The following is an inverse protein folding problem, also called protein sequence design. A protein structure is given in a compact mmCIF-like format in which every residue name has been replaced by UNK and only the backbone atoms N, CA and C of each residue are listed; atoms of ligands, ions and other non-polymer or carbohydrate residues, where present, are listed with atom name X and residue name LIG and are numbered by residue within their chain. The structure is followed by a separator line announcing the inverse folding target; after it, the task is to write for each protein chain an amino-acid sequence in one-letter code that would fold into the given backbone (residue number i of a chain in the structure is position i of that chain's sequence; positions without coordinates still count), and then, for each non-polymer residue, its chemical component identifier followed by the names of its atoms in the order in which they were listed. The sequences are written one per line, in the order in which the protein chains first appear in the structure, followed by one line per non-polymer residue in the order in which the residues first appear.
data_IF_296489217535
#
_entry.id   IF_296489217535
#
_cell.length_a   1.000
_cell.length_b   1.000
_cell.length_c   1.000
_cell.angle_alpha   90.00
_cell.angle_beta   90.00
_cell.angle_gamma   90.00
#
_symmetry.space_group_name_H-M   'P 1'
#
loop_
_entity.id
_entity.type
_entity.pdbx_description
1 polymer ?
#
# COMPACT_ATOMS: atom_id res chain seq x y z
N UNK A 1 7.91 4.53 -55.70
CA UNK A 1 8.65 4.18 -54.51
C UNK A 1 7.84 3.77 -53.89
N UNK A 2 7.68 2.89 -53.08
CA UNK A 2 7.23 2.56 -51.80
C UNK A 2 8.19 3.41 -50.76
N UNK A 3 7.45 3.98 -49.59
CA UNK A 3 8.07 4.31 -48.25
C UNK A 3 8.30 3.14 -47.78
N UNK A 4 9.63 3.15 -47.30
CA UNK A 4 10.35 1.77 -46.24
C UNK A 4 9.48 2.30 -44.77
N UNK A 5 8.96 1.42 -44.48
CA UNK A 5 7.93 1.25 -43.08
C UNK A 5 9.08 0.84 -42.17
N UNK A 6 8.97 2.26 -41.42
CA UNK A 6 10.45 2.09 -40.28
C UNK A 6 9.29 1.62 -38.81
N UNK A 7 9.85 -0.21 -38.69
CA UNK A 7 9.00 -0.17 -37.96
C UNK A 7 10.42 0.04 -36.30
N UNK A 8 9.72 1.17 -35.68
CA UNK A 8 10.19 1.12 -34.34
C UNK A 8 9.56 0.02 -33.37
N UNK A 9 10.41 -0.85 -33.23
CA UNK A 9 10.26 -1.93 -31.65
C UNK A 9 10.79 -1.02 -30.97
N UNK A 10 9.56 -0.58 -29.73
CA UNK A 10 9.59 -0.18 -28.64
C UNK A 10 9.92 -1.06 -27.37
N UNK A 11 11.15 -1.11 -26.93
CA UNK A 11 11.07 -2.33 -25.78
C UNK A 11 9.48 -2.24 -25.18
N UNK A 12 9.30 -3.47 -24.77
CA UNK A 12 7.93 -3.74 -23.96
C UNK A 12 7.69 -2.93 -22.48
N UNK A 13 8.58 -1.89 -21.92
CA UNK A 13 8.59 -1.78 -20.51
C UNK A 13 9.00 -0.22 -21.02
N UNK A 14 8.51 0.74 -19.96
CA UNK A 14 8.85 2.36 -19.31
C UNK A 14 10.52 2.38 -18.92
N UNK A 15 11.43 3.24 -19.40
CA UNK A 15 12.87 2.80 -18.95
C UNK A 15 12.65 3.49 -17.49
N UNK A 16 13.96 2.77 -16.88
CA UNK A 16 14.49 2.66 -15.63
C UNK A 16 14.92 3.98 -15.59
N UNK A 17 14.21 4.20 -14.02
CA UNK A 17 14.27 5.70 -12.97
C UNK A 17 15.41 5.49 -12.32
N UNK A 18 16.45 6.29 -12.35
CA UNK A 18 17.75 6.22 -11.28
C UNK A 18 17.16 7.45 -10.63
N UNK A 19 17.10 7.66 -9.03
CA UNK A 19 17.00 8.46 -8.36
C UNK A 19 18.57 9.10 -7.84
N UNK A 20 18.95 10.18 -8.37
CA UNK A 20 19.81 11.07 -7.79
C UNK A 20 20.02 11.26 -6.22
N UNK A 21 18.86 11.51 -5.56
CA UNK A 21 18.35 11.43 -4.35
C UNK A 21 18.44 10.24 -3.55
N UNK A 22 18.04 8.98 -3.69
CA UNK A 22 18.10 7.84 -2.87
C UNK A 22 18.94 7.01 -3.59
N UNK A 23 19.78 7.67 -4.38
CA UNK A 23 20.76 6.01 -5.00
C UNK A 23 19.93 4.63 -5.33
N UNK A 24 18.85 4.58 -5.36
CA UNK A 24 17.95 3.59 -5.85
C UNK A 24 17.53 3.55 -7.61
N UNK A 25 17.39 2.76 -7.83
CA UNK A 25 16.66 2.37 -9.29
C UNK A 25 15.41 1.92 -9.03
N UNK A 26 14.56 2.27 -10.11
CA UNK A 26 13.27 2.21 -9.98
C UNK A 26 12.51 2.17 -11.14
N UNK A 27 11.16 1.07 -11.42
CA UNK A 27 10.45 0.80 -12.44
C UNK A 27 8.98 1.47 -12.43
N UNK A 28 9.05 2.35 -13.66
CA UNK A 28 7.92 3.10 -13.66
C UNK A 28 6.52 1.49 -13.77
N UNK A 29 6.00 2.08 -13.66
CA UNK A 29 4.47 1.01 -14.17
C UNK A 29 3.44 2.23 -14.34
N UNK A 30 2.69 1.26 -15.72
CA UNK A 30 1.45 2.10 -15.36
C UNK A 30 0.57 2.02 -14.40
N UNK A 31 0.01 2.71 -13.73
CA UNK A 31 -0.83 2.25 -12.57
C UNK A 31 -2.57 2.45 -12.86
N UNK A 32 -3.01 3.48 -13.85
CA UNK A 32 -4.09 4.04 -13.57
C UNK A 32 -3.91 4.83 -14.90
N UNK A 33 -5.00 4.15 -15.67
CA UNK A 33 -5.79 5.14 -16.97
C UNK A 33 -6.82 5.81 -16.34
N UNK A 34 -6.84 7.28 -16.46
CA UNK A 34 -8.31 7.88 -16.10
C UNK A 34 -8.27 8.27 -17.38
N UNK A 35 -9.88 8.39 -17.85
CA UNK A 35 -10.55 8.87 -18.98
C UNK A 35 -11.42 10.30 -18.77
N UNK A 36 -10.80 11.32 -18.95
CA UNK A 36 -11.76 12.80 -19.01
C UNK A 36 -12.58 12.86 -20.30
N UNK A 37 -13.87 13.45 -19.82
CA UNK A 37 -14.88 13.99 -20.94
C UNK A 37 -14.25 14.64 -22.06
N UNK A 38 -13.30 15.42 -21.72
CA UNK A 38 -12.64 16.37 -22.50
C UNK A 38 -11.31 15.76 -23.60
N UNK A 39 -11.56 14.15 -24.32
CA UNK A 39 -10.33 14.42 -24.47
C UNK A 39 -9.01 14.09 -24.18
N UNK A 40 -8.80 14.44 -23.01
CA UNK A 40 -7.96 14.37 -21.86
C UNK A 40 -7.44 12.73 -21.04
N UNK A 41 -6.49 12.57 -21.50
CA UNK A 41 -6.21 11.38 -20.62
C UNK A 41 -5.11 11.45 -19.66
N UNK A 42 -5.69 11.14 -18.24
CA UNK A 42 -4.77 11.26 -17.19
C UNK A 42 -3.65 9.78 -16.90
N UNK A 43 -2.83 10.00 -16.47
CA UNK A 43 -2.18 8.02 -16.53
C UNK A 43 -1.62 8.55 -14.76
N UNK A 44 -1.47 7.39 -14.33
CA UNK A 44 -1.27 7.95 -12.69
C UNK A 44 0.46 7.15 -12.91
N UNK A 45 1.57 7.66 -12.84
CA UNK A 45 2.56 6.36 -12.33
C UNK A 45 2.97 6.16 -11.37
N UNK A 46 3.91 4.86 -10.91
CA UNK A 46 4.27 4.56 -9.92
C UNK A 46 5.72 3.99 -9.93
N UNK A 47 6.30 4.60 -9.49
CA UNK A 47 7.98 4.18 -9.86
C UNK A 47 8.08 2.95 -8.59
N UNK A 48 8.31 1.54 -9.19
CA UNK A 48 8.49 0.60 -8.15
C UNK A 48 10.20 0.74 -7.95
N UNK A 49 10.37 0.62 -6.45
CA UNK A 49 12.04 0.30 -5.92
C UNK A 49 12.33 -0.87 -6.44
N UNK A 50 13.60 -1.40 -7.56
CA UNK A 50 14.15 -2.45 -7.79
C UNK A 50 14.71 -3.22 -6.75
N UNK A 51 14.86 -3.97 -5.92
CA UNK A 51 15.43 -4.23 -5.11
C UNK A 51 17.25 -4.85 -5.10
N UNK A 52 17.94 -4.24 -4.64
CA UNK A 52 19.35 -4.53 -4.93
C UNK A 52 19.56 -6.18 -4.31
N UNK A 53 19.08 -6.60 -4.15
CA UNK A 53 19.78 -8.31 -3.81
C UNK A 53 18.28 -9.27 -3.61
N UNK A 54 19.16 -10.93 -3.65
CA UNK A 54 18.20 -11.60 -3.86
C UNK A 54 16.89 -11.43 -2.40
N UNK A 55 15.88 -11.75 -1.96
CA UNK A 55 15.57 -11.57 -1.12
C UNK A 55 14.80 -12.63 -0.27
N UNK A 56 15.77 -12.65 0.96
CA UNK A 56 15.35 -14.70 1.35
C UNK A 56 14.05 -14.82 1.59
N UNK A 57 13.17 -14.29 1.76
CA UNK A 57 11.77 -14.39 1.94
C UNK A 57 11.75 -15.43 0.83
N UNK A 58 10.66 -16.68 1.56
CA UNK A 58 10.44 -17.43 0.55
C UNK A 58 9.43 -17.13 -0.51
N UNK A 59 9.62 -18.34 -1.63
CA UNK A 59 8.61 -18.21 -2.66
C UNK A 59 6.89 -18.46 -2.28
N UNK A 60 5.83 -17.98 -3.40
CA UNK A 60 4.57 -18.46 -3.03
C UNK A 60 3.65 -17.88 -2.38
N UNK A 61 2.96 -18.52 -1.41
CA UNK A 61 2.03 -18.25 -0.09
C UNK A 61 2.40 -17.91 0.35
N UNK A 62 3.23 -18.56 1.40
CA UNK A 62 4.49 -18.08 2.94
C UNK A 62 4.82 -16.94 2.28
N UNK A 63 6.05 -16.32 1.01
CA UNK A 63 6.27 -15.39 0.73
C UNK A 63 5.95 -14.36 0.76
N UNK A 64 4.57 -14.62 0.53
CA UNK A 64 2.83 -13.12 0.10
C UNK A 64 2.81 -13.06 1.53
N UNK A 65 2.35 -13.59 2.32
CA UNK A 65 1.86 -13.84 3.54
C UNK A 65 2.95 -12.35 4.31
N UNK A 66 4.13 -13.17 4.09
CA UNK A 66 5.37 -12.88 4.60
C UNK A 66 5.87 -11.21 4.74
N UNK A 67 5.33 -11.01 3.33
CA UNK A 67 5.34 -9.42 2.72
C UNK A 67 4.19 -8.73 3.48
N UNK A 68 2.75 -9.40 3.60
CA UNK A 68 1.51 -8.48 3.75
C UNK A 68 1.67 -8.63 5.52
N UNK A 69 2.40 -9.61 6.53
CA UNK A 69 2.59 -9.28 7.32
C UNK A 69 3.52 -7.87 8.09
N UNK A 70 4.81 -8.18 7.22
CA UNK A 70 5.18 -6.84 7.10
C UNK A 70 5.11 -5.73 6.93
N UNK A 71 3.98 -5.26 5.60
CA UNK A 71 3.39 -4.20 5.47
C UNK A 71 2.31 -3.87 6.69
N UNK A 72 1.64 -4.53 7.02
CA UNK A 72 0.22 -4.90 8.28
C UNK A 72 1.16 -4.10 9.26
N UNK A 73 2.51 -4.44 9.97
CA UNK A 73 2.86 -4.10 11.10
C UNK A 73 3.51 -2.81 10.48
N UNK A 74 4.03 -2.18 9.31
CA UNK A 74 4.65 -1.05 8.93
C UNK A 74 3.27 0.06 9.29
N UNK A 75 2.21 -0.66 8.58
CA UNK A 75 1.28 0.25 8.98
C UNK A 75 0.27 0.20 10.18
N UNK A 76 -0.06 -0.75 10.97
CA UNK A 76 -0.20 -0.84 12.05
C UNK A 76 0.77 0.14 13.07
N UNK A 77 1.92 -0.02 13.53
CA UNK A 77 2.64 0.35 14.43
C UNK A 77 3.30 1.75 13.60
N UNK A 78 3.73 1.58 12.75
CA UNK A 78 4.59 3.01 12.30
C UNK A 78 3.39 4.01 11.35
N UNK A 79 2.35 3.86 11.39
CA UNK A 79 1.25 4.66 10.78
C UNK A 79 0.16 5.40 12.02
N UNK A 80 -0.77 4.26 12.23
CA UNK A 80 -1.74 4.25 13.25
C UNK A 80 -1.52 4.64 14.10
N UNK A 81 -1.03 3.55 15.46
CA UNK A 81 -0.62 3.65 16.63
C UNK A 81 0.36 5.48 16.75
N UNK A 82 1.14 5.24 15.86
CA UNK A 82 1.95 6.57 16.02
C UNK A 82 1.26 7.78 15.96
N UNK A 83 0.21 8.24 14.51
CA UNK A 83 0.05 9.52 14.26
C UNK A 83 -1.53 9.57 14.87
N UNK A 84 -1.99 8.45 15.40
CA UNK A 84 -3.48 8.71 16.34
C UNK A 84 -2.89 9.49 17.50
N UNK A 85 -1.75 8.68 18.43
CA UNK A 85 -1.34 9.12 19.43
C UNK A 85 -0.76 10.74 19.49
N UNK A 86 -0.14 10.92 18.12
CA UNK A 86 0.44 12.28 17.69
C UNK A 86 -1.22 13.62 17.66
N UNK A 87 -2.02 12.69 17.16
CA UNK A 87 -2.80 13.51 16.39
C UNK A 87 -3.84 14.19 18.50
N UNK A 88 -3.89 13.15 19.11
CA UNK A 88 -4.57 13.93 20.45
C UNK A 88 -3.52 14.28 21.17
N UNK A 89 -2.47 14.07 20.85
CA UNK A 89 -1.29 14.93 21.77
C UNK A 89 -1.85 16.38 21.27
N UNK A 90 -1.68 16.45 19.90
CA UNK A 90 -2.26 17.92 19.31
C UNK A 90 -3.71 18.58 19.71
N UNK A 91 -4.66 18.16 19.81
CA UNK A 91 -6.05 17.89 20.45
C UNK A 91 -5.98 18.61 22.16
N UNK A 92 -5.48 17.37 22.55
CA UNK A 92 -5.20 17.60 24.69
C UNK A 92 -4.53 18.83 24.79
N UNK A 93 -3.32 19.13 24.07
CA UNK A 93 -2.55 20.41 23.79
C UNK A 93 -3.07 22.37 23.59
N UNK A 94 -3.94 21.90 22.29
CA UNK A 94 -4.82 22.69 21.95
C UNK A 94 -3.47 23.36 21.48
N UNK A 95 -2.48 22.68 20.28
CA UNK A 95 -2.14 23.08 19.62
C UNK A 95 -2.62 24.28 18.27
N UNK A 96 -1.13 24.66 17.81
CA UNK A 96 -1.34 25.57 16.82
C UNK A 96 -1.99 24.78 15.32
N UNK A 97 -3.50 25.45 14.31
CA UNK A 97 -3.33 24.67 13.00
C UNK A 97 -2.20 24.67 11.89
N UNK A 98 -1.17 25.21 11.83
CA UNK A 98 -0.14 24.37 11.50
C UNK A 98 0.58 23.73 11.57
N UNK A 99 0.59 23.73 13.14
CA UNK A 99 1.05 21.92 13.55
C UNK A 99 0.29 20.56 13.53
N UNK A 100 -0.95 20.79 13.43
CA UNK A 100 -1.77 20.05 12.93
C UNK A 100 -2.05 19.64 11.59
N UNK A 101 -1.78 20.66 10.86
CA UNK A 101 -1.64 20.60 9.09
C UNK A 101 -0.32 19.78 8.96
N UNK A 102 0.94 20.44 9.58
CA UNK A 102 2.23 19.75 9.40
C UNK A 102 2.15 17.56 9.56
N UNK A 103 1.35 17.55 10.59
CA UNK A 103 0.88 16.35 10.94
C UNK A 103 -0.07 15.49 9.93
N UNK A 104 -0.71 16.64 9.84
CA UNK A 104 -1.95 15.23 8.81
C UNK A 104 -1.12 15.17 7.30
N UNK A 105 -0.36 16.38 6.99
CA UNK A 105 0.61 16.15 5.52
C UNK A 105 1.44 14.84 5.66
N UNK A 106 2.62 14.59 7.09
CA UNK A 106 3.07 13.77 7.86
C UNK A 106 2.23 12.06 7.30
N UNK A 107 0.87 12.58 7.82
CA UNK A 107 0.03 11.23 8.00
C UNK A 107 -0.31 10.90 6.11
N UNK A 108 -0.63 12.16 5.55
CA UNK A 108 -0.85 11.52 4.20
C UNK A 108 0.01 11.09 2.91
N UNK A 109 1.87 11.28 3.59
CA UNK A 109 2.89 11.06 3.10
C UNK A 109 3.39 9.69 3.30
N UNK A 110 3.16 9.43 4.64
CA UNK A 110 3.25 7.84 5.59
C UNK A 110 2.57 6.79 4.45
N UNK A 111 0.92 7.59 3.96
CA UNK A 111 0.22 6.66 3.56
C UNK A 111 0.38 6.38 2.35
N UNK A 112 1.00 7.45 1.38
CA UNK A 112 1.00 7.54 0.04
C UNK A 112 2.42 6.37 0.04
N UNK A 113 3.58 6.69 0.49
CA UNK A 113 4.44 5.59 0.68
C UNK A 113 4.21 3.96 1.26
N UNK A 114 3.38 3.70 1.79
CA UNK A 114 2.64 2.55 2.18
C UNK A 114 1.45 1.99 1.26
N UNK A 115 1.14 2.77 0.59
CA UNK A 115 0.32 2.26 -0.76
C UNK A 115 1.18 2.43 -1.97
N UNK A 116 2.27 3.17 -2.16
CA UNK A 116 3.36 2.45 -3.15
C UNK A 116 3.98 1.75 -3.05
N UNK A 117 4.55 1.02 -1.77
CA UNK A 117 4.89 -0.07 -1.04
C UNK A 117 3.98 -1.40 -1.69
N UNK A 118 3.19 -1.50 -1.20
CA UNK A 118 1.80 -2.37 -1.29
C UNK A 118 1.77 -2.89 -2.83
N UNK A 119 1.48 -1.58 -3.82
CA UNK A 119 1.65 -1.58 -5.17
C UNK A 119 2.87 -2.33 -5.69
N UNK A 120 4.09 -2.16 -5.17
CA UNK A 120 5.09 -2.28 -5.79
C UNK A 120 5.58 -3.96 -5.55
N UNK A 121 4.89 -4.31 -4.53
CA UNK A 121 5.09 -6.19 -4.08
C UNK A 121 3.62 -6.74 -4.91
N UNK A 122 3.10 -5.94 -5.80
CA UNK A 122 1.69 -6.63 -6.46
C UNK A 122 0.14 -6.55 -5.98
N UNK A 123 0.41 -6.04 -4.57
CA UNK A 123 -0.95 -6.05 -3.73
C UNK A 123 -1.63 -5.11 -4.06
N UNK A 124 -2.23 -4.39 -5.27
CA UNK A 124 -3.04 -4.05 -6.31
C UNK A 124 -4.48 -4.21 -6.13
N UNK A 125 -4.69 -5.43 -5.59
CA UNK A 125 -6.46 -5.89 -5.61
C UNK A 125 -6.21 -6.93 -4.74
N UNK A 126 -7.38 -7.22 -4.15
CA UNK A 126 -7.63 -8.81 -2.89
C UNK A 126 -7.23 -10.06 -4.06
N UNK A 127 -7.49 -10.32 -5.11
CA UNK A 127 -7.12 -11.08 -6.23
C UNK A 127 -6.11 -11.26 -5.81
N UNK A 128 -4.71 -10.76 -5.93
CA UNK A 128 -3.43 -10.67 -5.88
C UNK A 128 -3.28 -11.68 -4.65
N UNK A 129 -3.95 -11.39 -3.37
CA UNK A 129 -3.13 -11.72 -2.21
C UNK A 129 -4.17 -13.21 -1.78
N UNK A 130 -5.59 -12.88 -2.12
CA UNK A 130 -6.39 -14.02 -1.41
C UNK A 130 -5.85 -15.50 -2.22
N UNK A 131 -5.28 -15.88 -2.57
CA UNK A 131 -4.98 -17.00 -3.08
C UNK A 131 -3.75 -17.77 -2.35
N UNK A 132 -3.43 -16.34 -1.65
CA UNK A 132 -2.40 -16.75 -0.04
C UNK A 132 -3.02 -17.67 1.00
N UNK A 133 -4.28 -17.10 1.24
CA UNK A 133 -4.68 -17.88 2.23
C UNK A 133 -5.88 -18.92 2.34
N UNK A 134 -5.83 -19.97 2.53
CA UNK A 134 -6.15 -21.17 2.45
C UNK A 134 -7.71 -21.54 2.47
N UNK A 135 -8.22 -20.86 3.80
CA UNK A 135 -9.64 -20.25 4.46
C UNK A 135 -10.21 -19.54 3.60
N UNK A 136 -11.57 -20.04 3.05
CA UNK A 136 -12.87 -19.49 2.91
C UNK A 136 -13.29 -17.94 3.56
N UNK A 137 -13.86 -18.03 4.61
CA UNK A 137 -13.39 -17.50 5.73
C UNK A 137 -12.00 -16.33 5.82
N UNK A 138 -11.43 -16.45 5.34
CA UNK A 138 -10.32 -15.50 5.64
C UNK A 138 -10.25 -14.72 4.73
N UNK A 139 -10.52 -15.72 3.15
CA UNK A 139 -10.71 -15.00 1.85
C UNK A 139 -11.62 -13.92 1.83
N UNK A 140 -12.89 -13.65 2.45
CA UNK A 140 -13.73 -13.21 2.91
C UNK A 140 -13.73 -12.17 3.45
N UNK A 141 -13.02 -11.99 4.47
CA UNK A 141 -12.45 -10.87 5.61
C UNK A 141 -11.43 -10.33 4.85
N UNK A 142 -10.30 -10.53 3.89
CA UNK A 142 -9.37 -9.83 3.39
C UNK A 142 -10.32 -8.48 1.78
N UNK A 143 -10.98 -9.34 1.72
CA UNK A 143 -12.07 -8.51 0.85
C UNK A 143 -13.24 -7.24 1.02
N UNK A 144 -13.32 -7.87 2.26
CA UNK A 144 -13.90 -7.48 3.15
C UNK A 144 -13.15 -5.53 3.54
N UNK A 145 -11.69 -5.98 3.83
CA UNK A 145 -11.22 -5.05 4.36
C UNK A 145 -10.63 -4.19 3.05
N UNK A 146 -10.72 -4.71 2.08
CA UNK A 146 -10.07 -4.18 0.77
C UNK A 146 -11.09 -2.87 0.06
N UNK A 147 -12.70 -3.70 0.66
CA UNK A 147 -13.69 -2.71 0.34
C UNK A 147 -14.35 -1.54 1.37
N UNK A 148 -13.46 -1.81 2.49
CA UNK A 148 -13.63 -0.71 3.26
C UNK A 148 -13.09 0.24 3.11
N UNK A 149 -11.19 -0.22 2.60
CA UNK A 149 -10.34 0.68 2.57
C UNK A 149 -10.60 1.90 1.95
N UNK A 150 -11.14 2.08 0.88
CA UNK A 150 -11.08 3.28 -0.18
C UNK A 150 -12.13 4.40 0.58
N UNK A 151 -13.59 3.88 1.31
CA UNK A 151 -14.09 5.18 2.57
C UNK A 151 -12.77 5.55 3.26
N UNK A 152 -12.12 4.77 4.04
CA UNK A 152 -11.38 5.08 5.27
C UNK A 152 -10.03 5.83 4.55
N UNK A 153 -9.92 5.81 4.03
CA UNK A 153 -8.86 6.40 3.15
C UNK A 153 -9.31 7.73 2.83
N UNK A 154 -10.15 8.04 1.85
CA UNK A 154 -10.59 9.01 1.98
C UNK A 154 -11.66 10.38 3.15
N UNK A 155 -12.15 9.13 4.15
CA UNK A 155 -12.01 9.93 5.37
C UNK A 155 -11.01 10.47 5.95
N UNK A 156 -10.28 10.18 5.75
CA UNK A 156 -8.96 10.64 6.24
C UNK A 156 -7.95 12.02 5.57
N UNK A 157 -8.79 12.63 4.39
CA UNK A 157 -9.16 13.88 3.87
C UNK A 157 -9.72 15.45 4.78
N UNK A 158 -10.05 14.39 5.81
CA UNK A 158 -11.03 15.45 6.55
C UNK A 158 -10.02 16.53 7.65
N UNK A 159 -10.97 17.47 7.52
CA UNK A 159 -10.01 18.89 8.40
C UNK A 159 -10.16 18.36 9.91
N UNK A 160 -11.40 17.57 10.24
CA UNK A 160 -11.47 17.83 11.80
C UNK A 160 -10.97 16.32 12.40
N UNK A 161 -10.36 16.42 13.08
CA UNK A 161 -9.48 15.74 14.19
C UNK A 161 -10.20 14.96 14.93
N UNK A 162 -11.39 15.06 15.62
CA UNK A 162 -11.84 13.93 16.10
C UNK A 162 -12.37 13.01 15.03
N UNK A 163 -12.74 13.54 14.05
CA UNK A 163 -13.12 12.69 12.89
C UNK A 163 -12.16 11.35 12.37
N UNK A 164 -10.90 12.11 12.35
CA UNK A 164 -9.57 11.39 12.19
C UNK A 164 -8.97 10.56 12.96
N UNK A 165 -8.84 10.75 13.98
CA UNK A 165 -8.59 9.80 15.68
C UNK A 165 -9.97 8.80 15.23
N UNK A 166 -11.18 9.01 15.29
CA UNK A 166 -11.88 7.98 14.74
C UNK A 166 -11.86 7.23 13.88
N UNK A 167 -11.76 7.75 12.74
CA UNK A 167 -11.04 7.03 11.47
C UNK A 167 -10.04 6.17 11.74
N UNK A 168 -8.76 6.84 12.41
CA UNK A 168 -7.58 5.86 12.34
C UNK A 168 -7.72 4.75 13.33
N UNK A 169 -8.89 4.39 14.39
CA UNK A 169 -9.39 3.89 15.58
C UNK A 169 -9.86 2.99 14.58
N UNK A 170 -10.49 2.90 13.93
CA UNK A 170 -11.03 1.99 12.95
C UNK A 170 -10.32 1.43 11.77
N UNK A 171 -9.16 1.67 11.36
CA UNK A 171 -8.34 1.47 10.98
C UNK A 171 -7.21 0.50 11.76
N UNK A 172 -7.27 0.78 13.00
CA UNK A 172 -6.51 0.16 14.29
C UNK A 172 -7.13 -1.04 14.22
N UNK A 173 -8.44 -1.17 14.36
CA UNK A 173 -8.89 -2.35 14.84
C UNK A 173 -8.94 -3.83 13.37
N UNK A 174 -9.08 -2.44 12.32
CA UNK A 174 -9.34 -3.52 10.76
C UNK A 174 -7.92 -4.22 10.74
N UNK A 175 -6.65 -3.50 10.73
CA UNK A 175 -5.35 -3.55 10.98
C UNK A 175 -5.07 -5.19 11.62
N UNK A 176 -5.41 -4.79 13.36
CA UNK A 176 -5.57 -5.80 14.05
C UNK A 176 -6.20 -7.27 13.52
N UNK A 177 -7.30 -7.01 13.11
CA UNK A 177 -8.13 -8.26 12.81
C UNK A 177 -6.83 -8.79 11.32
N UNK A 178 -6.73 -8.28 10.54
CA UNK A 178 -5.73 -8.80 9.49
C UNK A 178 -4.23 -9.17 9.45
N UNK A 179 -3.54 -8.26 11.19
CA UNK A 179 -2.55 -9.23 11.19
C UNK A 179 -2.65 -10.32 12.10
N UNK A 180 -3.72 -11.00 12.95
CA UNK A 180 -4.54 -11.79 13.19
C UNK A 180 -4.77 -13.57 12.42
N UNK A 181 -4.95 -12.58 11.23
CA UNK A 181 -5.28 -13.83 10.21
C UNK A 181 -4.14 -14.42 9.32
N UNK A 182 -3.28 -13.10 9.00
CA UNK A 182 -2.55 -13.27 8.26
C UNK A 182 -1.45 -13.95 9.16
N UNK A 183 -0.70 -14.02 10.70
CA UNK A 183 -0.08 -14.88 11.57
C UNK A 183 -0.71 -16.09 11.35
N UNK A 184 -1.77 -16.12 11.41
CA UNK A 184 -2.64 -17.86 12.16
C UNK A 184 -2.35 -18.25 10.51
N UNK A 185 -2.44 -18.54 9.32
CA UNK A 185 -2.48 -18.50 7.67
C UNK A 185 -0.98 -18.87 7.88
N UNK A 186 0.13 -17.86 8.21
CA UNK A 186 1.20 -18.13 8.17
C UNK A 186 2.26 -18.81 8.95
N UNK A 187 1.61 -19.42 10.37
CA UNK A 187 2.02 -20.22 11.37
C UNK A 187 1.35 -21.75 10.74
N UNK A 188 0.17 -21.56 9.86
CA UNK A 188 -0.61 -22.91 9.28
C UNK A 188 0.65 -23.58 8.26
N UNK A 189 0.75 -22.78 7.18
CA UNK A 189 1.80 -22.72 6.28
C UNK A 189 3.02 -23.44 6.73
N UNK A 190 3.58 -23.02 7.78
CA UNK A 190 4.90 -23.36 8.30
C UNK A 190 4.63 -24.78 8.30
N UNK A 191 3.71 -24.72 9.46
CA UNK A 191 3.09 -26.73 9.61
C UNK A 191 3.69 -27.28 8.60
N UNK A 192 2.72 -27.07 7.66
CA UNK A 192 2.75 -27.82 6.40
C UNK A 192 3.66 -28.50 5.69
N UNK A 193 5.27 -27.26 6.05
CA UNK A 193 6.57 -27.46 5.53
C UNK A 193 7.18 -28.99 5.82
N UNK A 194 7.06 -28.57 7.16
CA UNK A 194 7.53 -29.63 8.30
C UNK A 194 6.91 -31.31 7.89
N UNK A 195 5.95 -31.41 7.53
CA UNK A 195 5.49 -32.65 7.27
C UNK A 195 5.45 -33.30 6.21
#
# INVERSE_FOLDING_TARGET
MRAASIERIFPPGLPLFNSAQTKKIYRPVLYRLDLMPSDIQGFKLIFIEIPNEEDPRPVGALGTISKLLTMARKFHWGIIEKYRSQLQGLVDKKESEEKINECLEAVDSALAKIESESVNLGFFNPECITPAFSGQGDKEKIKEIAEIWPDLRKALSDKNLENLINIMDKMRKMTKGFLIIASQNYHDLLKQMDD
#
